data_IF_366544662500
#
_entry.id   IF_366544662500
#
_cell.length_a   1.000
_cell.length_b   1.000
_cell.length_c   1.000
_cell.angle_alpha   90.00
_cell.angle_beta   90.00
_cell.angle_gamma   90.00
#
_symmetry.space_group_name_H-M   'P 1'
#
loop_
_entity.id
_entity.type
_entity.pdbx_description
1 polymer ?
#
# COMPACT_ATOMS: atom_id res chain seq x y z
N UNK A 1 -52.58 -23.97 9.29
CA UNK A 1 -51.63 -24.41 10.40
C UNK A 1 -51.05 -25.32 8.94
N UNK A 2 -49.70 -25.05 8.38
CA UNK A 2 -48.79 -23.97 8.62
C UNK A 2 -47.68 -24.09 6.98
N UNK A 3 -47.08 -22.87 6.61
CA UNK A 3 -46.79 -23.11 5.23
C UNK A 3 -45.15 -23.84 5.97
N UNK A 4 -44.99 -24.42 4.92
CA UNK A 4 -43.23 -24.93 5.12
C UNK A 4 -42.54 -24.56 4.47
N UNK A 5 -41.72 -24.07 5.67
CA UNK A 5 -40.18 -23.17 5.88
C UNK A 5 -39.51 -24.01 4.50
N UNK A 6 -38.91 -23.05 3.28
CA UNK A 6 -37.81 -23.34 2.50
C UNK A 6 -36.27 -22.71 3.06
N UNK A 7 -35.79 -23.62 3.86
CA UNK A 7 -34.53 -23.62 4.52
C UNK A 7 -33.17 -22.76 3.62
N UNK A 8 -33.35 -21.46 3.63
CA UNK A 8 -32.37 -20.69 3.74
C UNK A 8 -31.02 -21.17 4.11
N UNK A 9 -30.55 -22.41 3.77
CA UNK A 9 -28.97 -22.78 4.13
C UNK A 9 -28.29 -22.82 3.16
N UNK A 10 -28.16 -22.74 1.77
CA UNK A 10 -27.03 -22.93 1.19
C UNK A 10 -26.31 -21.78 0.67
N UNK A 11 -27.44 -20.23 0.41
CA UNK A 11 -26.50 -19.47 -0.19
C UNK A 11 -24.72 -19.03 0.36
N UNK A 12 -24.84 -19.34 1.97
CA UNK A 12 -23.58 -18.32 2.77
C UNK A 12 -22.69 -19.11 2.45
N UNK A 13 -22.09 -20.17 1.86
CA UNK A 13 -21.10 -20.88 1.94
C UNK A 13 -20.31 -20.35 0.58
N UNK A 14 -20.87 -19.61 -0.26
CA UNK A 14 -20.14 -19.78 -1.38
C UNK A 14 -19.57 -18.24 -1.49
N UNK A 15 -19.99 -17.27 -0.17
CA UNK A 15 -19.75 -15.59 0.06
C UNK A 15 -18.29 -15.61 0.60
N UNK A 16 -18.22 -16.95 1.70
CA UNK A 16 -16.93 -17.07 2.18
C UNK A 16 -15.48 -17.17 1.41
N UNK A 17 -15.67 -18.35 0.84
CA UNK A 17 -14.28 -18.51 -0.09
C UNK A 17 -13.68 -17.53 -0.88
N UNK A 18 -14.69 -16.58 -1.42
CA UNK A 18 -13.90 -15.46 -2.09
C UNK A 18 -13.52 -14.47 -1.62
N UNK A 19 -13.85 -14.27 0.02
CA UNK A 19 -13.34 -13.67 0.65
C UNK A 19 -12.00 -13.55 1.43
N UNK A 20 -11.16 -14.62 1.64
CA UNK A 20 -9.97 -15.09 2.14
C UNK A 20 -8.81 -15.17 1.38
N UNK A 21 -9.18 -15.36 0.11
CA UNK A 21 -7.92 -15.35 -1.03
C UNK A 21 -7.84 -14.08 -1.37
N UNK A 22 -8.58 -13.13 -1.60
CA UNK A 22 -8.22 -11.40 -1.63
C UNK A 22 -7.51 -10.91 -0.23
N UNK A 23 -7.48 -11.60 0.57
CA UNK A 23 -6.74 -10.58 1.99
C UNK A 23 -5.03 -10.99 1.65
N UNK A 24 -4.42 -11.21 1.27
CA UNK A 24 -2.79 -11.47 1.24
C UNK A 24 -2.71 -10.63 -0.31
N UNK A 25 -2.25 -9.54 -0.17
CA UNK A 25 -1.61 -8.93 -1.49
C UNK A 25 -0.15 -9.39 -1.67
N UNK A 26 0.25 -9.96 -2.33
CA UNK A 26 1.64 -10.20 -2.91
C UNK A 26 2.27 -8.80 -3.40
N UNK A 27 3.45 -8.08 -2.77
CA UNK A 27 3.68 -7.02 -2.99
C UNK A 27 5.07 -6.67 -4.11
N UNK A 28 4.58 -7.16 -5.29
CA UNK A 28 6.01 -7.04 -6.54
C UNK A 28 6.21 -5.66 -6.82
N UNK A 29 7.19 -5.69 -7.10
CA UNK A 29 7.95 -4.07 -7.61
C UNK A 29 7.67 -3.61 -8.38
N UNK A 30 6.73 -3.96 -9.18
CA UNK A 30 5.53 -3.34 -10.37
C UNK A 30 4.46 -2.51 -9.33
N UNK A 31 4.19 -3.34 -8.48
CA UNK A 31 2.92 -2.74 -7.49
C UNK A 31 3.68 -2.01 -6.26
N UNK A 32 4.67 -1.86 -5.93
CA UNK A 32 5.29 -1.28 -5.00
C UNK A 32 5.74 0.40 -6.16
N UNK A 33 6.25 0.08 -7.13
CA UNK A 33 6.29 1.36 -7.93
C UNK A 33 5.54 2.27 -7.97
N UNK A 34 3.96 1.41 -8.56
CA UNK A 34 3.01 2.71 -8.57
C UNK A 34 2.16 2.70 -7.44
N UNK A 35 2.46 2.29 -6.12
CA UNK A 35 2.36 2.59 -4.93
C UNK A 35 3.22 3.87 -4.87
N UNK A 36 4.54 4.06 -5.00
CA UNK A 36 4.88 5.10 -5.00
C UNK A 36 5.05 6.20 -6.02
N UNK A 37 4.91 5.71 -6.88
CA UNK A 37 4.22 7.00 -7.80
C UNK A 37 3.23 7.44 -7.67
N UNK A 38 2.14 7.22 -7.45
CA UNK A 38 0.93 7.25 -6.46
C UNK A 38 0.99 8.11 -5.47
N UNK A 39 1.88 7.89 -4.77
CA UNK A 39 2.05 8.68 -3.41
C UNK A 39 3.02 10.38 -3.19
N UNK A 40 3.96 10.02 -4.52
CA UNK A 40 4.81 11.14 -4.59
C UNK A 40 5.12 11.45 -5.93
N UNK A 41 4.63 11.46 -6.95
CA UNK A 41 4.48 12.00 -8.53
C UNK A 41 2.84 12.54 -8.76
N UNK A 42 1.83 11.75 -8.22
CA UNK A 42 0.80 12.21 -8.34
C UNK A 42 0.32 13.81 -7.63
N UNK A 43 -0.18 14.99 -7.95
CA UNK A 43 0.13 15.77 -7.35
C UNK A 43 -1.35 16.28 -6.87
N UNK A 44 -2.22 15.71 -6.65
CA UNK A 44 -3.51 15.63 -6.30
C UNK A 44 -3.27 14.92 -4.84
N UNK A 45 -2.81 13.12 -4.76
CA UNK A 45 -2.23 12.93 -3.86
C UNK A 45 -0.84 13.24 -2.97
N UNK A 46 0.26 13.69 -3.26
CA UNK A 46 1.10 14.37 -2.61
C UNK A 46 0.19 15.84 -1.74
N UNK A 47 -0.44 16.35 -2.67
CA UNK A 47 -1.24 17.74 -1.79
C UNK A 47 -2.08 17.55 -1.07
N UNK A 48 -3.10 16.39 -0.86
CA UNK A 48 -4.02 16.05 0.21
C UNK A 48 -3.13 16.03 1.66
N UNK A 49 -1.64 15.14 1.26
CA UNK A 49 -0.73 14.39 1.72
C UNK A 49 0.04 15.47 2.75
N UNK A 50 0.44 16.47 1.93
CA UNK A 50 1.34 17.59 2.65
C UNK A 50 -0.13 18.91 3.37
N UNK A 51 -0.75 18.44 2.96
CA UNK A 51 -1.76 19.35 3.75
C UNK A 51 -2.69 19.10 4.89
N UNK A 52 -2.34 17.78 5.15
CA UNK A 52 -2.88 16.74 6.03
C UNK A 52 -2.14 17.19 7.88
N UNK A 53 -3.25 18.25 8.31
CA UNK A 53 -2.92 18.22 9.91
C UNK A 53 -3.04 17.74 11.09
N UNK A 54 -3.77 16.34 10.74
CA UNK A 54 -4.14 16.00 11.86
C UNK A 54 -4.44 14.08 10.99
N UNK A 55 -4.88 13.40 12.34
CA UNK A 55 -5.07 12.16 11.65
C UNK A 55 -6.17 11.69 10.86
N UNK A 56 -7.13 12.58 10.96
CA UNK A 56 -8.36 12.47 10.29
C UNK A 56 -8.07 13.13 8.53
N UNK A 57 -7.24 13.98 8.29
CA UNK A 57 -6.85 14.49 6.77
C UNK A 57 -6.18 13.57 6.44
N UNK A 58 -4.93 13.03 7.03
CA UNK A 58 -3.96 11.84 6.70
C UNK A 58 -4.86 10.85 6.75
N UNK A 59 -6.19 10.16 7.66
CA UNK A 59 -6.55 9.12 6.58
C UNK A 59 -7.72 9.48 5.22
N UNK A 60 -8.25 10.59 5.12
CA UNK A 60 -8.40 10.85 4.01
C UNK A 60 -7.59 10.98 2.80
N UNK A 61 -6.45 11.21 3.11
CA UNK A 61 -5.29 11.18 2.30
C UNK A 61 -4.90 9.82 1.64
N UNK A 62 -4.83 8.76 2.57
CA UNK A 62 -4.84 7.08 2.77
C UNK A 62 -6.13 6.89 1.55
N UNK A 63 -7.17 7.36 2.03
CA UNK A 63 -8.22 6.77 1.16
C UNK A 63 -8.47 7.42 -0.11
N UNK A 64 -7.96 8.42 -0.28
CA UNK A 64 -7.68 9.03 -1.99
C UNK A 64 -6.64 8.06 -2.21
N UNK A 65 -5.45 7.98 -1.93
CA UNK A 65 -4.47 6.74 -2.22
C UNK A 65 -4.96 5.60 -2.74
N UNK A 66 -5.97 5.05 -1.43
CA UNK A 66 -6.46 3.61 -1.97
C UNK A 66 -7.21 3.30 -2.96
N UNK A 67 -8.12 4.47 -3.05
CA UNK A 67 -8.92 4.81 -4.90
C UNK A 67 -7.72 4.40 -5.70
N UNK A 68 -7.27 5.69 -5.81
CA UNK A 68 -6.18 5.56 -6.72
C UNK A 68 -5.14 4.41 -7.11
N UNK A 69 -4.92 3.68 -6.29
CA UNK A 69 -4.15 2.54 -6.40
C UNK A 69 -5.07 1.63 -6.97
N UNK A 70 -6.42 1.15 -6.59
CA UNK A 70 -7.49 0.44 -6.81
C UNK A 70 -7.37 0.53 -8.63
N UNK A 71 -7.66 1.95 -8.96
CA UNK A 71 -7.89 2.27 -10.10
C UNK A 71 -7.17 1.83 -10.54
N UNK A 72 -5.48 2.08 -10.94
CA UNK A 72 -4.39 1.52 -11.32
C UNK A 72 -4.34 0.08 -11.70
N UNK A 73 -4.15 -0.51 -10.18
CA UNK A 73 -3.67 -1.61 -10.45
C UNK A 73 -5.09 -2.94 -10.45
N UNK A 74 -6.28 -2.55 -10.21
CA UNK A 74 -7.45 -3.07 -9.79
C UNK A 74 -7.08 -4.21 -8.61
N UNK A 75 -6.51 -3.96 -8.29
CA UNK A 75 -6.41 -4.58 -6.29
C UNK A 75 -6.95 -3.73 -5.12
N UNK A 76 -7.42 -4.44 -4.29
CA UNK A 76 -8.20 -3.94 -3.44
C UNK A 76 -7.21 -3.49 -2.35
N UNK A 77 -6.36 -2.62 -2.13
CA UNK A 77 -5.53 -2.43 -1.04
C UNK A 77 -6.23 -1.04 -0.04
N UNK A 78 -6.92 -1.61 0.93
CA UNK A 78 -7.44 -0.47 1.40
C UNK A 78 -6.38 -0.06 2.04
N UNK A 79 -6.68 1.48 2.54
CA UNK A 79 -5.70 2.62 3.00
C UNK A 79 -5.35 2.26 4.12
N UNK A 80 -5.46 1.24 5.51
CA UNK A 80 -4.30 0.55 5.97
C UNK A 80 -3.23 -0.20 5.64
N UNK A 81 -3.57 -0.93 4.71
CA UNK A 81 -2.59 -2.21 3.75
C UNK A 81 -1.62 -0.97 3.17
N UNK A 82 -2.07 -0.09 2.70
CA UNK A 82 -0.87 1.09 1.80
C UNK A 82 -0.02 1.82 3.18
N UNK A 83 -0.75 2.12 3.74
CA UNK A 83 -0.20 2.87 5.27
C UNK A 83 1.23 2.15 5.71
N UNK A 84 0.62 0.61 5.93
CA UNK A 84 1.81 -0.44 7.01
C UNK A 84 2.37 -0.38 5.45
N UNK A 85 2.38 -0.71 4.31
CA UNK A 85 3.56 -0.89 3.25
C UNK A 85 4.29 -0.03 3.57
N UNK A 86 3.72 1.47 3.20
CA UNK A 86 4.49 2.45 3.01
C UNK A 86 5.33 3.01 4.26
N UNK A 87 4.85 2.76 5.67
CA UNK A 87 6.09 2.57 6.80
C UNK A 87 7.22 1.74 6.72
N UNK A 88 6.57 0.50 5.91
CA UNK A 88 7.80 -0.44 6.42
C UNK A 88 8.80 -0.35 4.74
N UNK A 89 8.81 0.33 3.71
CA UNK A 89 9.52 0.64 2.64
C UNK A 89 10.35 1.84 3.21
N UNK A 90 9.56 2.75 4.29
CA UNK A 90 10.43 4.21 4.95
C UNK A 90 11.10 3.14 6.13
N UNK A 91 10.98 2.65 6.87
CA UNK A 91 11.91 1.60 7.94
C UNK A 91 12.46 0.78 6.77
N UNK A 92 12.53 0.16 5.78
CA UNK A 92 13.81 -0.67 4.91
C UNK A 92 14.56 0.20 4.03
N UNK A 93 13.97 1.88 4.27
CA UNK A 93 14.88 2.35 3.60
C UNK A 93 15.82 3.05 4.79
N UNK A 94 15.55 3.42 5.62
CA UNK A 94 16.35 3.98 7.00
C UNK A 94 17.46 3.09 7.34
N UNK A 95 16.97 2.00 7.43
CA UNK A 95 18.04 0.69 7.89
C UNK A 95 19.56 0.24 6.81
N UNK A 96 18.62 0.61 5.59
CA UNK A 96 19.70 0.56 4.84
C UNK A 96 20.75 1.52 4.71
N UNK A 97 20.36 2.47 4.84
CA UNK A 97 20.76 4.09 4.49
C UNK A 97 21.73 4.23 5.34
N UNK A 98 21.33 3.41 6.91
CA UNK A 98 22.62 3.40 7.84
C UNK A 98 23.65 2.77 8.09
N UNK A 99 23.11 1.61 7.49
CA UNK A 99 24.72 0.68 7.14
C UNK A 99 25.32 1.61 5.68
N UNK A 100 25.27 1.22 4.72
CA UNK A 100 25.49 2.04 3.67
C UNK A 100 26.64 3.56 4.51
N UNK A 101 26.08 3.84 5.23
CA UNK A 101 26.94 5.61 5.83
C UNK A 101 27.77 4.46 7.45
N UNK A 102 27.76 3.14 7.74
CA UNK A 102 28.56 2.81 8.19
C UNK A 102 29.27 1.95 7.70
N UNK A 103 29.21 1.21 6.48
CA UNK A 103 29.89 0.10 6.30
C UNK A 103 31.03 1.14 4.83
N UNK A 104 30.78 2.41 4.55
CA UNK A 104 31.91 2.93 3.73
C UNK A 104 31.90 2.47 2.51
N UNK A 105 30.25 2.32 1.93
CA UNK A 105 30.21 2.66 0.74
C UNK A 105 30.39 0.89 -0.27
N UNK A 106 29.55 0.10 0.29
CA UNK A 106 29.39 -1.39 -0.52
C UNK A 106 27.41 -0.74 -0.51
N UNK A 107 27.35 -0.46 -1.71
CA UNK A 107 26.23 -0.71 -2.37
C UNK A 107 25.48 -2.04 -2.80
N UNK A 108 25.00 -2.88 -1.59
CA UNK A 108 24.55 -4.32 -2.03
C UNK A 108 23.99 -4.64 -3.10
N UNK A 109 24.34 -4.85 -3.85
CA UNK A 109 24.49 -5.58 -5.51
C UNK A 109 22.28 -6.37 -5.24
N UNK A 110 21.93 -6.56 -4.20
CA UNK A 110 20.91 -7.24 -4.19
C UNK A 110 19.81 -6.05 -3.46
N UNK A 111 19.54 -4.58 -3.74
CA UNK A 111 18.92 -3.59 -3.52
C UNK A 111 17.82 -3.78 -4.31
N UNK A 112 16.45 -3.84 -4.13
CA UNK A 112 15.11 -4.11 -4.77
C UNK A 112 15.52 -2.86 -5.86
N UNK A 113 14.73 -3.03 -7.20
CA UNK A 113 14.67 -2.50 -8.13
C UNK A 113 13.98 -0.88 -8.04
N UNK A 114 13.15 -0.57 -7.00
CA UNK A 114 12.44 0.35 -6.35
C UNK A 114 13.07 1.35 -5.31
N UNK A 115 14.21 0.80 -5.17
CA UNK A 115 15.39 1.53 -4.39
C UNK A 115 15.83 2.70 -4.93
N UNK A 116 15.91 3.05 -5.98
CA UNK A 116 16.57 4.54 -6.43
C UNK A 116 15.31 5.34 -6.76
N UNK A 117 14.03 5.07 -6.77
CA UNK A 117 12.86 5.85 -6.28
C UNK A 117 13.16 6.05 -5.14
N UNK A 118 12.73 5.24 -4.88
CA UNK A 118 12.79 5.85 -3.02
C UNK A 118 13.72 6.68 -2.07
N UNK A 119 15.20 6.20 -2.74
CA UNK A 119 16.31 7.29 -2.34
C UNK A 119 15.81 8.33 -2.81
N UNK A 120 15.85 8.90 -4.31
CA UNK A 120 14.85 10.19 -4.83
C UNK A 120 13.75 10.69 -4.03
N UNK A 121 13.16 9.99 -3.55
CA UNK A 121 11.35 11.16 -2.94
C UNK A 121 12.42 11.36 -1.72
N UNK A 122 13.21 10.44 -1.20
CA UNK A 122 13.65 10.73 0.88
C UNK A 122 14.67 11.29 0.85
N UNK A 123 15.64 11.34 -0.83
CA UNK A 123 16.97 12.50 -0.28
C UNK A 123 16.24 14.31 -0.81
N UNK A 124 15.42 13.80 -2.05
CA UNK A 124 14.93 15.37 -1.81
C UNK A 124 13.93 16.30 -0.86
N UNK A 125 13.73 15.79 0.22
CA UNK A 125 13.59 16.17 1.48
C UNK A 125 14.01 16.49 2.20
#
# INVERSE_FOLDING_TARGET
MAPKKLKLEDQTKVKKEISEDQTRITWTTDLVNTLLELRYEDEIIESKFRLAKNHFDTNQAYNTLSLAFFDKTKINAGPKKLQDKLSKLQKEYREKKNDVNHTGNMIDPCLPAYWEKLNSYYQSR
#
